data_IF_185297756580
#
_entry.id   IF_185297756580
#
_cell.length_a   1.000
_cell.length_b   1.000
_cell.length_c   1.000
_cell.angle_alpha   90.00
_cell.angle_beta   90.00
_cell.angle_gamma   90.00
#
_symmetry.space_group_name_H-M   'P 1'
#
loop_
_entity.id
_entity.type
_entity.pdbx_description
1 polymer ?
#
# COMPACT_ATOMS: atom_id res chain seq x y z
N UNK A 1 11.37 18.80 -6.93
CA UNK A 1 10.29 17.84 -6.38
C UNK A 1 9.84 16.68 -6.80
N UNK A 2 10.17 15.57 -6.68
CA UNK A 2 9.84 14.48 -7.18
C UNK A 2 8.53 13.98 -7.72
N UNK A 3 8.09 14.26 -8.90
CA UNK A 3 7.41 14.03 -9.80
C UNK A 3 6.31 12.74 -9.65
N UNK A 4 7.43 11.39 -9.05
CA UNK A 4 6.86 10.09 -9.31
C UNK A 4 7.10 9.69 -7.95
N UNK A 5 6.58 9.29 -7.09
CA UNK A 5 6.97 7.99 -6.16
C UNK A 5 6.35 6.62 -6.35
N UNK A 6 7.43 5.42 -6.03
CA UNK A 6 7.16 3.92 -6.15
C UNK A 6 6.51 3.88 -4.49
N UNK A 7 5.09 2.80 -5.17
CA UNK A 7 4.64 2.34 -3.71
C UNK A 7 4.19 1.23 -4.14
N UNK A 8 3.81 0.29 -2.87
CA UNK A 8 3.02 -0.74 -2.87
C UNK A 8 1.78 -0.61 -2.27
N UNK A 9 0.62 -1.21 -2.54
CA UNK A 9 -0.55 -1.27 -1.91
C UNK A 9 -0.69 -2.65 -1.43
N UNK A 10 -1.67 -2.83 -0.73
CA UNK A 10 -2.51 -3.76 0.13
C UNK A 10 -3.76 -2.61 0.00
N UNK A 11 -4.79 -3.75 -0.97
CA UNK A 11 -6.62 -3.51 -1.52
C UNK A 11 -7.24 -4.50 -0.33
N UNK A 12 -7.73 -4.29 0.50
CA UNK A 12 -8.68 -5.15 1.32
C UNK A 12 -10.22 -4.60 1.14
N UNK A 13 -11.00 -5.73 1.83
CA UNK A 13 -12.33 -4.87 1.90
C UNK A 13 -13.28 -4.17 2.77
N UNK A 14 -11.95 -4.54 4.05
CA UNK A 14 -12.90 -3.86 5.45
C UNK A 14 -11.21 -3.28 6.39
N UNK A 15 -11.63 -2.33 7.01
CA UNK A 15 -10.20 -2.20 8.02
C UNK A 15 -10.05 -3.22 8.91
N UNK A 16 -10.86 -3.98 9.65
CA UNK A 16 -10.20 -4.54 10.25
C UNK A 16 -9.47 -5.60 9.79
N UNK A 17 -9.26 -6.01 8.05
CA UNK A 17 -8.07 -6.85 7.39
C UNK A 17 -7.11 -5.95 7.21
N UNK A 18 -7.19 -4.60 7.18
CA UNK A 18 -5.95 -3.50 6.88
C UNK A 18 -5.40 -3.62 8.23
N UNK A 19 -5.96 -3.04 9.32
CA UNK A 19 -5.22 -3.50 11.15
C UNK A 19 -5.02 -4.90 10.58
N UNK A 20 -5.32 -6.01 10.88
CA UNK A 20 -4.60 -7.13 10.66
C UNK A 20 -3.43 -7.58 9.83
N UNK A 21 -3.59 -7.01 8.53
CA UNK A 21 -2.30 -6.97 7.85
C UNK A 21 -0.94 -5.78 8.64
N UNK A 22 -1.21 -4.85 8.90
CA UNK A 22 -0.59 -3.82 9.46
C UNK A 22 0.10 -4.65 10.97
N UNK A 23 -0.89 -5.32 11.86
CA UNK A 23 0.12 -5.99 12.79
C UNK A 23 0.99 -7.39 12.49
N UNK A 24 0.54 -7.75 11.46
CA UNK A 24 1.46 -9.08 10.62
C UNK A 24 2.65 -8.49 10.32
N UNK A 25 2.68 -7.23 9.51
CA UNK A 25 3.74 -6.56 8.58
C UNK A 25 4.99 -5.93 10.30
N UNK A 26 4.01 -5.60 11.67
CA UNK A 26 4.91 -4.73 12.34
C UNK A 26 5.16 -6.13 12.97
N UNK A 27 4.89 -7.75 13.19
CA UNK A 27 5.27 -8.88 13.89
C UNK A 27 6.21 -9.37 12.82
N UNK A 28 6.97 -8.86 12.08
CA UNK A 28 7.71 -9.02 11.07
C UNK A 28 7.44 -10.12 9.83
N UNK A 29 6.59 -10.15 9.59
CA UNK A 29 5.34 -10.79 8.12
C UNK A 29 6.02 -9.52 6.54
N UNK A 30 6.57 -10.55 5.68
CA UNK A 30 6.73 -9.93 4.41
C UNK A 30 4.79 -9.22 3.86
N UNK A 31 5.56 -7.80 3.70
CA UNK A 31 4.16 -7.20 2.71
C UNK A 31 3.70 -7.41 1.58
N UNK A 32 5.03 -8.35 0.55
CA UNK A 32 4.81 -8.93 -0.30
C UNK A 32 4.13 -10.30 -0.71
N UNK A 33 4.22 -11.28 0.31
CA UNK A 33 3.18 -12.31 0.79
C UNK A 33 1.91 -12.00 1.44
N UNK A 34 1.97 -11.04 2.35
CA UNK A 34 0.36 -10.66 2.74
C UNK A 34 -0.68 -9.72 1.20
N UNK A 35 0.22 -9.03 0.82
CA UNK A 35 -0.40 -8.46 -0.70
C UNK A 35 -0.76 -9.61 -1.46
N UNK A 36 0.04 -10.73 -1.75
CA UNK A 36 -0.67 -11.60 -2.59
C UNK A 36 -1.60 -12.49 -2.14
N UNK A 37 -1.91 -12.50 -0.62
CA UNK A 37 -2.60 -13.39 -0.13
C UNK A 37 -4.27 -12.86 0.50
N UNK A 38 -4.05 -11.60 0.81
CA UNK A 38 -4.85 -10.35 1.42
C UNK A 38 -5.93 -9.58 0.30
N UNK A 39 -4.65 -8.75 -0.48
CA UNK A 39 -4.80 -8.09 -1.22
C UNK A 39 -5.86 -8.57 -2.29
N UNK A 40 -6.63 -7.91 -3.06
CA UNK A 40 -8.43 -7.87 -4.03
C UNK A 40 -8.35 -7.10 -5.06
N UNK A 41 -6.69 -6.67 -5.20
CA UNK A 41 -6.00 -5.89 -6.45
C UNK A 41 -5.51 -6.65 -7.25
N UNK A 42 -5.46 -7.01 -8.27
CA UNK A 42 -4.50 -7.29 -9.39
C UNK A 42 -3.29 -7.40 -9.45
N UNK A 43 -3.19 -6.24 -8.80
CA UNK A 43 -1.41 -5.84 -8.32
C UNK A 43 -0.84 -7.03 -7.33
N UNK A 44 -1.37 -7.26 -6.51
CA UNK A 44 -1.44 -8.91 -5.52
C UNK A 44 -0.43 -10.06 -6.36
N UNK A 45 -0.61 -9.89 -7.73
CA UNK A 45 0.67 -10.70 -8.34
C UNK A 45 1.56 -10.10 -8.43
N UNK A 46 2.14 -9.13 -8.32
CA UNK A 46 3.34 -8.23 -7.93
C UNK A 46 3.83 -8.08 -6.22
N UNK A 47 3.16 -8.70 -5.42
CA UNK A 47 3.34 -8.31 -3.99
C UNK A 47 2.90 -6.79 -3.74
N UNK A 48 1.77 -6.40 -4.38
CA UNK A 48 0.99 -5.12 -4.27
C UNK A 48 1.59 -4.24 -4.81
N UNK A 49 2.39 -4.23 -5.28
CA UNK A 49 3.68 -3.07 -6.50
C UNK A 49 2.99 -2.57 -7.50
N UNK A 50 2.83 -1.25 -7.08
CA UNK A 50 2.37 -0.48 -8.25
C UNK A 50 3.34 0.21 -9.05
N UNK A 51 4.48 0.20 -8.79
CA UNK A 51 5.47 0.40 -9.32
C UNK A 51 5.59 2.63 -9.60
N UNK A 52 6.17 2.99 -10.11
CA UNK A 52 6.45 4.38 -10.01
C UNK A 52 5.05 5.28 -10.84
N UNK A 53 4.23 6.00 -10.01
CA UNK A 53 2.99 6.62 -10.07
C UNK A 53 3.35 8.69 -9.91
N UNK A 54 2.96 8.75 -10.68
CA UNK A 54 2.54 10.37 -10.52
C UNK A 54 1.70 10.60 -9.74
N UNK A 55 1.17 12.06 -9.37
CA UNK A 55 0.03 12.97 -8.89
C UNK A 55 -0.99 12.80 -9.82
N UNK A 56 -2.34 12.64 -9.28
CA UNK A 56 -3.40 11.99 -10.37
C UNK A 56 -3.63 10.91 -11.29
N UNK A 57 -2.48 9.72 -10.98
CA UNK A 57 -2.68 8.44 -11.33
C UNK A 57 -3.55 7.74 -10.40
N UNK A 58 -3.20 7.71 -9.09
CA UNK A 58 -4.07 7.35 -7.80
C UNK A 58 -5.16 8.38 -7.30
N UNK A 59 -6.27 7.16 -6.40
CA UNK A 59 -6.97 8.29 -5.28
C UNK A 59 -6.49 9.06 -4.41
N UNK A 60 -7.22 10.62 -4.13
CA UNK A 60 -6.72 11.52 -3.94
C UNK A 60 -5.97 10.87 -2.14
N UNK A 61 -6.59 10.09 -1.48
CA UNK A 61 -6.13 9.98 -0.30
C UNK A 61 -4.95 8.89 -0.53
N UNK A 62 -4.94 7.83 -1.27
CA UNK A 62 -3.74 7.26 -1.16
C UNK A 62 -2.51 8.17 -1.90
N UNK A 63 -2.96 8.88 -3.09
CA UNK A 63 -1.20 9.53 -3.24
C UNK A 63 -1.28 10.58 -1.99
N UNK A 64 -1.86 11.64 -1.41
CA UNK A 64 -1.85 12.53 -0.34
C UNK A 64 -0.77 11.27 0.95
N UNK A 65 -0.98 10.40 0.87
CA UNK A 65 -0.14 9.54 1.87
C UNK A 65 1.07 9.06 1.33
N UNK A 66 1.17 8.84 0.28
CA UNK A 66 2.44 7.94 -0.38
C UNK A 66 3.50 9.25 -0.37
N UNK A 67 2.99 11.00 -1.64
CA UNK A 67 3.56 11.64 -1.45
C UNK A 67 4.32 12.29 0.04
N UNK A 68 2.98 11.62 1.19
CA UNK A 68 4.09 12.42 2.34
C UNK A 68 4.80 11.63 2.98
N UNK A 69 4.66 9.85 3.00
CA UNK A 69 5.44 8.92 3.35
C UNK A 69 6.95 9.23 3.06
N UNK A 70 7.92 8.74 3.93
CA UNK A 70 9.17 8.44 3.58
C UNK A 70 9.48 7.44 2.69
N UNK A 71 10.84 7.04 1.93
CA UNK A 71 10.60 6.00 1.66
C UNK A 71 10.94 4.70 2.72
N UNK A 72 10.16 3.73 2.62
CA UNK A 72 10.72 2.30 3.36
C UNK A 72 9.82 2.73 4.55
N UNK A 73 8.81 3.57 4.75
CA UNK A 73 7.69 3.65 5.67
C UNK A 73 6.53 2.98 5.48
N UNK A 74 6.02 2.32 6.26
CA UNK A 74 4.45 1.71 5.99
C UNK A 74 3.74 2.68 7.18
N UNK A 75 2.37 3.04 6.04
CA UNK A 75 1.46 3.76 6.44
C UNK A 75 0.92 3.02 7.51
N UNK A 76 -0.31 3.62 8.37
CA UNK A 76 -1.55 3.01 8.48
C UNK A 76 -2.53 2.99 7.58
N UNK A 77 -3.82 1.87 7.64
CA UNK A 77 -4.85 1.93 6.72
C UNK A 77 -5.02 3.27 6.33
N UNK A 78 -5.48 3.40 4.97
CA UNK A 78 -5.82 4.85 3.98
C UNK A 78 -7.53 3.93 3.76
N UNK A 79 -8.33 4.84 4.18
CA UNK A 79 -9.93 4.78 3.53
C UNK A 79 -9.65 5.64 2.01
N UNK A 80 -10.15 4.87 1.05
CA UNK A 80 -10.22 5.18 -0.73
C UNK A 80 -11.32 4.85 -0.87
#
# INVERSE_FOLDING_TARGET
>A
MATRVNASHILVRTEEQAKQVLEQINNGKNFETLAKEVSICPSRKKGGSLGWFSHGQMVKEFQKVAFKMKKGQISQPVKT
#
